data_IF_819116228780
#
_entry.id   IF_819116228780
#
_cell.length_a   1.000
_cell.length_b   1.000
_cell.length_c   1.000
_cell.angle_alpha   90.00
_cell.angle_beta   90.00
_cell.angle_gamma   90.00
#
_symmetry.space_group_name_H-M   'P 1'
#
loop_
_entity.id
_entity.type
_entity.pdbx_description
1 polymer ?
#
# COMPACT_ATOMS: atom_id res chain seq x y z
N UNK A 1 13.30 0.71 -15.15
CA UNK A 1 13.92 1.09 -13.89
C UNK A 1 12.96 1.70 -12.90
N UNK A 2 13.60 1.04 -11.39
CA UNK A 2 12.96 1.42 -10.12
C UNK A 2 13.68 2.71 -9.77
N UNK A 3 12.03 3.30 -10.07
CA UNK A 3 12.27 4.58 -9.25
C UNK A 3 12.67 4.85 -8.36
N UNK A 4 13.91 5.77 -7.56
CA UNK A 4 13.94 5.84 -5.87
C UNK A 4 13.40 6.55 -5.71
N UNK A 5 12.90 6.35 -3.74
CA UNK A 5 12.25 7.43 -3.41
C UNK A 5 12.06 8.39 -3.51
N UNK A 6 13.32 9.00 -3.62
CA UNK A 6 13.80 10.55 -3.93
C UNK A 6 13.40 10.72 -5.66
N UNK A 7 13.74 9.88 -6.65
CA UNK A 7 13.23 10.30 -7.80
C UNK A 7 11.44 10.48 -7.92
N UNK A 8 10.69 10.31 -7.05
CA UNK A 8 9.39 9.91 -6.62
C UNK A 8 9.24 11.82 -6.05
N UNK A 9 9.87 11.88 -4.96
CA UNK A 9 9.53 12.63 -4.03
C UNK A 9 10.14 14.05 -5.19
N UNK A 10 11.08 14.28 -6.28
CA UNK A 10 11.16 15.13 -7.32
C UNK A 10 10.15 15.24 -7.84
N UNK A 11 9.55 14.43 -8.40
CA UNK A 11 8.51 14.57 -9.28
C UNK A 11 6.74 14.94 -8.43
N UNK A 12 6.92 14.90 -7.11
CA UNK A 12 5.57 15.29 -6.44
C UNK A 12 5.95 16.61 -6.09
N UNK A 13 6.86 17.08 -5.44
CA UNK A 13 6.94 18.26 -4.94
C UNK A 13 6.33 19.75 -5.86
N UNK A 14 7.03 19.29 -6.93
CA UNK A 14 6.02 20.67 -8.17
C UNK A 14 5.11 20.50 -8.37
N UNK A 15 4.23 19.23 -7.68
CA UNK A 15 2.82 19.46 -8.25
C UNK A 15 1.88 19.54 -6.67
N UNK A 16 2.81 19.53 -5.57
CA UNK A 16 2.17 20.00 -4.55
C UNK A 16 2.78 21.77 -4.30
N UNK A 17 3.46 22.07 -5.06
CA UNK A 17 4.11 23.50 -4.39
C UNK A 17 3.31 24.40 -5.79
N UNK A 18 2.39 23.31 -7.15
CA UNK A 18 1.98 24.61 -8.13
C UNK A 18 0.50 24.38 -7.61
N UNK A 19 -0.15 23.53 -6.32
CA UNK A 19 -1.54 23.63 -6.39
C UNK A 19 -1.79 22.89 -4.96
N UNK A 20 -1.30 23.05 -3.84
CA UNK A 20 -1.18 22.51 -2.47
C UNK A 20 -2.80 21.22 -1.92
N UNK A 21 -3.34 22.76 -1.92
CA UNK A 21 -4.95 22.12 -1.51
C UNK A 21 -5.01 21.16 -2.99
N UNK A 22 -5.38 21.09 -3.50
CA UNK A 22 -5.11 20.09 -4.79
C UNK A 22 -4.53 19.09 -4.93
N UNK A 23 -3.24 18.97 -4.63
CA UNK A 23 -2.56 17.66 -4.19
C UNK A 23 -3.25 16.98 -2.71
N UNK A 24 -2.82 17.63 -1.98
CA UNK A 24 -3.44 17.37 -0.51
C UNK A 24 -4.38 16.72 -0.77
N UNK A 25 -5.45 17.43 -1.41
CA UNK A 25 -6.74 16.54 -1.43
C UNK A 25 -7.14 14.93 -2.49
N UNK A 26 -6.24 15.17 -3.27
CA UNK A 26 -5.98 13.48 -4.33
C UNK A 26 -5.12 12.54 -3.24
N UNK A 27 -4.09 13.52 -2.59
CA UNK A 27 -3.01 13.14 -1.81
C UNK A 27 -4.02 12.07 -0.68
N UNK A 28 -4.48 12.97 0.32
CA UNK A 28 -5.29 12.43 0.98
C UNK A 28 -6.53 11.24 0.74
N UNK A 29 -6.94 11.20 -0.35
CA UNK A 29 -7.73 10.64 -0.51
C UNK A 29 -7.04 9.08 -0.71
N UNK A 30 -6.27 8.96 -1.79
CA UNK A 30 -5.38 7.63 -2.15
C UNK A 30 -4.70 6.95 -0.59
N UNK A 31 -4.07 7.97 0.51
CA UNK A 31 -3.82 7.48 1.61
C UNK A 31 -4.89 7.09 2.71
N UNK A 32 -6.24 7.65 2.22
CA UNK A 32 -7.47 6.81 2.90
C UNK A 32 -7.95 5.52 2.89
N UNK A 33 -7.49 5.59 1.02
CA UNK A 33 -7.44 4.02 0.43
C UNK A 33 -6.82 2.90 0.90
N UNK A 34 -5.21 3.11 1.05
CA UNK A 34 -4.49 2.75 1.70
C UNK A 34 -4.45 2.12 2.99
N UNK A 35 -4.72 2.61 3.84
CA UNK A 35 -4.67 3.09 5.13
C UNK A 35 -6.13 2.02 5.61
N UNK A 36 -7.05 1.95 4.63
CA UNK A 36 -8.40 1.46 5.20
C UNK A 36 -8.26 -0.01 4.60
N UNK A 37 -7.66 -0.20 3.79
CA UNK A 37 -7.28 -1.93 3.23
C UNK A 37 -7.57 -2.33 3.78
N UNK A 38 -8.36 -3.78 4.04
CA UNK A 38 -8.37 -5.21 4.61
C UNK A 38 -7.10 -5.94 4.43
N UNK A 39 -6.42 -6.97 5.34
CA UNK A 39 -5.51 -7.68 4.91
C UNK A 39 -6.02 -8.47 3.59
N UNK A 40 -5.75 -9.18 2.99
CA UNK A 40 -5.74 -10.13 1.59
C UNK A 40 -6.08 -9.47 1.23
N UNK A 41 -6.55 -8.40 0.88
CA UNK A 41 -7.82 -7.45 -0.14
C UNK A 41 -7.05 -6.76 -1.07
N UNK A 42 -7.30 -6.46 -1.86
CA UNK A 42 -6.83 -5.52 -3.26
C UNK A 42 -7.41 -4.64 -3.79
N UNK A 43 -7.06 -3.36 -4.35
CA UNK A 43 -7.93 -2.74 -5.56
C UNK A 43 -7.34 -2.13 -6.98
N UNK A 44 -8.03 -1.99 -7.92
CA UNK A 44 -7.26 -1.98 -8.65
C UNK A 44 -7.39 -0.32 -9.00
N UNK A 45 -6.43 0.33 -9.19
CA UNK A 45 -5.92 2.07 -9.67
C UNK A 45 -6.97 2.63 -10.86
N UNK A 46 -7.30 1.71 -11.62
CA UNK A 46 -7.93 2.34 -12.70
C UNK A 46 -9.61 2.42 -12.64
N UNK A 47 -9.64 2.17 -11.82
CA UNK A 47 -11.12 2.04 -11.20
C UNK A 47 -11.34 3.18 -9.90
N UNK A 48 -10.34 3.90 -9.69
CA UNK A 48 -10.22 5.12 -8.44
C UNK A 48 -9.86 6.22 -9.04
N UNK A 49 -8.97 6.20 -10.37
CA UNK A 49 -8.74 7.59 -11.20
C UNK A 49 -8.90 7.76 -12.00
N UNK A 50 -8.50 8.75 -12.90
CA UNK A 50 -8.36 8.43 -14.33
C UNK A 50 -7.30 8.28 -14.85
N UNK A 51 -7.05 7.89 -16.22
CA UNK A 51 -6.09 7.38 -17.02
C UNK A 51 -4.74 8.53 -16.60
N UNK A 52 -5.02 9.83 -16.65
CA UNK A 52 -3.98 10.34 -16.83
C UNK A 52 -3.65 11.11 -15.78
N UNK A 53 -4.18 10.68 -14.41
CA UNK A 53 -3.59 10.71 -12.77
C UNK A 53 -3.44 8.99 -12.05
N UNK A 54 -2.75 8.43 -13.29
CA UNK A 54 -2.34 7.03 -13.19
C UNK A 54 -1.06 6.90 -12.42
N UNK A 55 -0.21 7.53 -12.65
CA UNK A 55 0.81 7.50 -12.90
C UNK A 55 1.55 8.66 -11.46
N UNK A 56 0.54 9.25 -10.87
CA UNK A 56 0.76 10.00 -10.03
C UNK A 56 -0.04 9.54 -8.53
N UNK A 57 -1.00 8.75 -9.08
CA UNK A 57 -1.56 7.66 -8.17
C UNK A 57 -0.70 6.32 -7.46
N UNK A 58 0.28 5.80 -8.25
CA UNK A 58 1.37 5.03 -8.21
C UNK A 58 2.08 5.64 -8.08
N UNK A 59 2.69 7.05 -8.18
CA UNK A 59 4.17 7.86 -7.21
C UNK A 59 4.03 7.82 -5.51
N UNK A 60 2.28 8.31 -5.27
CA UNK A 60 2.30 8.52 -4.08
C UNK A 60 1.94 7.51 -3.43
N UNK A 61 1.14 5.82 -4.13
CA UNK A 61 1.54 4.39 -3.28
C UNK A 61 2.61 4.48 -3.10
N UNK A 62 3.61 4.56 -3.88
CA UNK A 62 4.96 4.26 -3.36
C UNK A 62 5.61 4.75 -2.23
N UNK A 63 5.43 5.98 -2.10
CA UNK A 63 5.40 6.99 -1.22
C UNK A 63 5.56 6.36 -0.05
N UNK A 64 3.60 5.81 -0.03
CA UNK A 64 3.63 5.48 1.37
C UNK A 64 4.24 3.79 1.34
N UNK A 65 4.18 3.28 0.52
CA UNK A 65 5.21 2.08 0.76
C UNK A 65 6.40 1.82 1.46
N UNK A 66 7.03 2.98 0.64
CA UNK A 66 8.55 3.09 0.86
C UNK A 66 8.60 3.90 2.63
N UNK A 67 7.66 4.55 3.32
CA UNK A 67 7.83 5.10 4.26
C UNK A 67 6.74 4.41 5.10
N UNK A 68 6.30 3.46 4.69
CA UNK A 68 5.52 2.29 6.24
C UNK A 68 6.26 1.65 6.97
N UNK A 69 6.66 1.94 8.07
CA UNK A 69 7.07 0.97 9.19
C UNK A 69 6.36 -0.39 9.20
N UNK A 70 7.82 -0.35 9.29
CA UNK A 70 7.74 -2.75 8.95
C UNK A 70 6.93 -3.29 10.28
N UNK A 71 5.60 -3.58 10.48
CA UNK A 71 5.10 -4.92 11.35
C UNK A 71 5.11 -5.77 10.82
N UNK A 72 5.27 -6.83 11.66
CA UNK A 72 5.49 -8.31 11.71
C UNK A 72 4.10 -9.10 11.37
N UNK A 73 3.46 -8.64 12.51
CA UNK A 73 1.81 -8.59 13.33
C UNK A 73 0.69 -7.87 11.54
N UNK A 74 0.67 -7.29 11.04
CA UNK A 74 -0.07 -6.34 10.52
C UNK A 74 0.32 -6.92 8.63
N UNK A 75 -0.22 -7.26 7.85
CA UNK A 75 -0.33 -6.78 6.06
C UNK A 75 0.36 -5.44 5.85
N UNK A 76 1.35 -5.42 4.93
CA UNK A 76 2.24 -4.53 4.54
C UNK A 76 1.27 -4.21 3.03
N UNK A 77 1.48 -2.94 2.71
CA UNK A 77 1.22 -2.73 1.54
C UNK A 77 1.97 -2.40 0.50
N UNK A 78 1.63 -3.14 -0.77
CA UNK A 78 2.19 -3.55 -1.90
C UNK A 78 1.67 -2.88 -3.33
N UNK A 79 2.63 -2.90 -4.40
CA UNK A 79 1.93 -2.45 -5.94
C UNK A 79 1.85 -3.88 -6.27
N UNK A 80 1.39 -4.28 -6.78
CA UNK A 80 1.97 -5.38 -8.06
C UNK A 80 2.83 -4.81 -8.93
N UNK A 81 3.80 -5.78 -9.89
CA UNK A 81 4.61 -5.95 -10.51
C UNK A 81 3.95 -5.23 -12.17
N UNK A 82 3.06 -5.05 -12.88
CA UNK A 82 2.47 -4.47 -13.89
C UNK A 82 1.80 -3.12 -12.75
N UNK A 83 2.02 -2.72 -11.72
CA UNK A 83 1.35 -1.65 -10.98
C UNK A 83 -0.02 -0.92 -11.18
N UNK A 84 -0.84 -2.21 -11.28
CA UNK A 84 -2.20 -2.12 -11.63
C UNK A 84 -2.78 -2.22 -10.23
N UNK A 85 -2.40 -3.39 -9.37
CA UNK A 85 -3.34 -3.42 -8.14
C UNK A 85 -2.22 -2.76 -6.75
N UNK A 86 -3.02 -2.10 -5.99
CA UNK A 86 -2.77 -2.05 -5.05
C UNK A 86 -3.48 -3.11 -3.88
N UNK A 87 -2.54 -3.44 -3.13
CA UNK A 87 -2.70 -4.75 -1.98
C UNK A 87 -2.17 -4.68 -0.99
N UNK A 88 -2.93 -5.44 -0.17
CA UNK A 88 -2.37 -5.58 1.22
C UNK A 88 -1.90 -6.80 1.42
N UNK A 89 -0.80 -7.29 2.01
CA UNK A 89 -0.53 -8.74 2.22
C UNK A 89 -0.85 -9.14 3.87
N UNK A 90 -1.11 -10.46 4.03
CA UNK A 90 -1.52 -11.25 4.94
C UNK A 90 -0.01 -10.94 6.22
N UNK A 91 -0.27 -10.39 7.38
CA UNK A 91 0.85 -10.42 8.54
C UNK A 91 0.83 -11.86 8.45
N UNK A 92 2.22 -11.77 9.07
CA UNK A 92 2.72 -13.28 9.59
C UNK A 92 2.09 -13.67 10.72
N UNK A 93 0.63 -14.80 10.37
CA UNK A 93 0.54 -15.51 12.10
C UNK A 93 1.57 -17.05 11.90
N UNK A 94 1.90 -16.92 13.10
CA UNK A 94 2.72 -17.81 13.17
C UNK A 94 1.43 -18.98 13.15
N UNK A 95 1.70 -20.19 12.89
CA UNK A 95 0.86 -21.60 12.91
C UNK A 95 0.48 -21.86 13.87
N UNK A 96 -0.39 -21.74 14.85
CA UNK A 96 -0.76 -22.24 15.99
C UNK A 96 -0.77 -24.05 15.80
N UNK A 97 0.30 -24.62 16.22
CA UNK A 97 0.74 -26.16 16.15
C UNK A 97 -0.10 -27.08 16.87
N UNK A 98 -1.41 -27.41 15.56
CA UNK A 98 -2.10 -28.41 16.33
C UNK A 98 -1.50 -29.55 17.23
N UNK A 99 -0.29 -29.22 17.47
CA UNK A 99 -0.29 -30.53 18.39
C UNK A 99 -0.72 -30.49 19.63
N UNK A 100 -2.19 -30.65 19.95
CA UNK A 100 -2.87 -31.17 21.31
C UNK A 100 -2.60 -32.53 21.31
N UNK A 101 -1.24 -32.51 22.63
CA UNK A 101 -1.12 -34.67 22.76
C UNK A 101 -2.75 -34.90 23.37
N UNK A 102 -2.47 -36.13 22.71
CA UNK A 102 -3.82 -36.83 23.37
C UNK A 102 -3.26 -37.09 24.23
N UNK A 103 -4.69 -36.82 25.35
CA UNK A 103 -4.12 -37.44 26.64
C UNK A 103 -4.74 -39.14 26.70
N UNK A 104 -3.51 -39.91 26.42
CA UNK A 104 -4.22 -41.18 26.81
C UNK A 104 -4.88 -41.38 27.99
N UNK A 105 -5.83 -42.17 28.11
CA UNK A 105 -7.01 -42.03 29.56
C UNK A 105 -6.12 -43.25 29.76
N UNK A 106 -5.98 -43.53 31.09
CA UNK A 106 -5.37 -44.32 32.41
C UNK A 106 -6.42 -45.37 32.47
#
# INVERSE_FOLDING_TARGET
>A
MNDTHSDIIARLMPLYEMAPERFMAFYDAIYLMCIDLPEGEQFRISDCCQEKDLKLFQDIVKTFIAEQPYDVHTGQLELSDDMEYVRRTTGLRASVNRFTPKRRKE
#
